data_IF_671768210894
#
_entry.id   IF_671768210894
#
_cell.length_a   1.000
_cell.length_b   1.000
_cell.length_c   1.000
_cell.angle_alpha   90.00
_cell.angle_beta   90.00
_cell.angle_gamma   90.00
#
_symmetry.space_group_name_H-M   'P 1'
#
loop_
_entity.id
_entity.type
_entity.pdbx_description
1 polymer ?
#
# COMPACT_ATOMS: atom_id res chain seq x y z
N UNK A 1 30.09 4.21 6.37
CA UNK A 1 28.71 4.74 6.06
C UNK A 1 28.05 4.31 6.70
N UNK A 2 27.21 4.84 7.62
CA UNK A 2 26.39 4.51 8.50
C UNK A 2 25.00 4.35 8.09
N UNK A 3 24.47 2.97 8.39
CA UNK A 3 23.51 2.10 7.52
C UNK A 3 21.91 2.76 8.21
N UNK A 4 21.96 3.91 8.83
CA UNK A 4 20.91 4.21 10.03
C UNK A 4 19.71 4.93 8.58
N UNK A 5 19.30 4.82 7.97
CA UNK A 5 18.60 5.15 6.52
C UNK A 5 18.20 3.85 6.36
N UNK A 6 19.06 2.77 5.82
CA UNK A 6 18.62 1.44 4.91
C UNK A 6 17.78 0.60 6.06
N UNK A 7 16.60 0.77 5.27
CA UNK A 7 14.94 -0.14 5.34
C UNK A 7 15.23 -1.86 4.56
N UNK A 8 14.81 -2.64 5.61
CA UNK A 8 14.49 -4.06 5.05
C UNK A 8 13.36 -4.08 3.95
N UNK A 9 13.19 -4.91 3.18
CA UNK A 9 12.55 -5.21 2.43
C UNK A 9 11.08 -5.94 3.01
N UNK A 10 10.13 -5.27 2.89
CA UNK A 10 8.29 -5.92 3.76
C UNK A 10 7.28 -5.38 3.90
N UNK A 11 6.42 -6.04 3.21
CA UNK A 11 4.53 -5.57 3.20
C UNK A 11 4.78 -3.91 3.65
N UNK A 12 5.12 -3.55 5.57
CA UNK A 12 5.57 -2.66 5.92
C UNK A 12 6.15 -2.74 6.59
N UNK A 13 7.79 -1.97 6.36
CA UNK A 13 9.42 -1.69 6.99
C UNK A 13 8.96 -0.96 8.27
N UNK A 14 9.36 -1.36 9.27
CA UNK A 14 9.63 -0.98 10.77
C UNK A 14 9.86 0.30 10.40
N UNK A 15 9.24 1.00 12.13
CA UNK A 15 10.08 2.20 12.27
C UNK A 15 9.41 3.33 11.30
N UNK A 16 8.27 3.19 10.28
CA UNK A 16 7.52 4.12 9.48
C UNK A 16 5.59 4.12 10.28
N UNK A 17 5.94 4.98 10.45
CA UNK A 17 4.58 5.52 11.05
C UNK A 17 3.57 5.68 9.90
N UNK A 18 2.10 5.34 9.72
CA UNK A 18 1.64 5.27 8.47
C UNK A 18 2.66 4.49 7.52
N UNK A 19 3.27 3.80 7.37
CA UNK A 19 4.56 3.37 6.50
C UNK A 19 5.09 4.49 5.70
N UNK A 20 5.40 5.29 6.16
CA UNK A 20 5.79 7.13 5.37
C UNK A 20 6.15 7.78 6.56
N UNK A 21 6.07 8.34 7.84
CA UNK A 21 6.82 9.39 8.27
C UNK A 21 7.59 8.38 9.07
N UNK A 22 9.13 8.67 9.21
CA UNK A 22 10.52 8.25 9.53
C UNK A 22 10.31 8.46 11.57
N UNK A 23 10.54 7.34 12.03
CA UNK A 23 9.85 7.50 13.50
C UNK A 23 11.35 7.66 14.32
N UNK A 24 12.70 7.14 13.92
CA UNK A 24 13.51 7.07 14.64
C UNK A 24 14.54 8.34 14.13
N UNK A 25 14.02 9.42 13.80
CA UNK A 25 14.68 10.52 13.80
C UNK A 25 14.03 11.84 12.84
N UNK A 26 14.66 12.62 12.29
CA UNK A 26 14.20 13.30 11.03
C UNK A 26 13.39 14.47 12.33
N UNK A 27 13.18 14.73 13.12
CA UNK A 27 12.50 15.25 14.22
C UNK A 27 10.68 15.41 12.79
N UNK A 28 10.45 14.34 12.99
CA UNK A 28 8.74 14.38 12.54
C UNK A 28 8.68 14.87 10.68
N UNK A 29 9.98 15.61 10.22
CA UNK A 29 9.99 15.63 8.91
C UNK A 29 10.83 15.04 7.71
N UNK A 30 10.86 13.87 7.99
CA UNK A 30 11.40 12.58 7.13
C UNK A 30 10.58 11.51 6.69
N UNK A 31 10.56 11.94 5.42
CA UNK A 31 9.19 10.95 4.85
C UNK A 31 9.83 9.85 3.82
N UNK A 32 9.20 9.01 3.57
CA UNK A 32 9.60 7.75 2.77
C UNK A 32 8.01 7.57 1.98
N UNK A 33 8.09 6.93 0.51
CA UNK A 33 7.33 6.57 -0.41
C UNK A 33 7.44 5.30 -1.19
N UNK A 34 6.77 4.68 -1.22
CA UNK A 34 6.57 3.52 -2.15
C UNK A 34 7.80 2.43 -1.35
N UNK A 35 8.47 2.34 -0.48
CA UNK A 35 9.23 1.29 0.47
C UNK A 35 8.73 0.44 0.57
N UNK A 36 7.48 -0.07 0.65
CA UNK A 36 6.55 -1.44 1.20
C UNK A 36 7.13 -1.98 -0.26
N UNK A 37 7.13 -3.61 -0.10
CA UNK A 37 6.66 -4.77 -0.93
C UNK A 37 5.53 -4.32 -1.87
N UNK A 38 5.58 -4.45 -3.00
CA UNK A 38 4.41 -3.92 -3.81
C UNK A 38 3.50 -5.20 -4.55
N UNK A 39 2.58 -4.77 -4.26
CA UNK A 39 1.26 -5.62 -4.93
C UNK A 39 0.32 -4.76 -5.39
N UNK A 40 -0.07 -3.61 -4.61
CA UNK A 40 -0.25 -2.32 -5.22
C UNK A 40 0.58 -1.32 -5.07
N UNK A 41 1.05 -0.60 -6.50
CA UNK A 41 1.39 0.63 -6.48
C UNK A 41 1.15 1.91 -6.79
N UNK A 42 0.40 2.16 -7.91
CA UNK A 42 -0.08 3.28 -7.48
C UNK A 42 -1.24 4.32 -6.92
N UNK A 43 -1.80 3.88 -6.81
CA UNK A 43 -3.06 3.31 -5.71
C UNK A 43 -2.49 3.59 -4.24
N UNK A 44 -1.44 2.72 -4.12
CA UNK A 44 -0.60 2.89 -2.63
C UNK A 44 0.30 4.50 -2.55
N UNK A 45 0.78 4.48 -3.76
CA UNK A 45 1.92 5.63 -3.63
C UNK A 45 0.84 6.77 -3.89
N UNK A 46 -0.53 6.98 -4.75
CA UNK A 46 -1.24 8.28 -4.33
C UNK A 46 -1.41 8.47 -2.67
N UNK A 47 -2.48 7.23 -1.64
CA UNK A 47 -3.03 7.27 -0.84
C UNK A 47 -1.59 7.79 0.29
N UNK A 48 -0.03 7.31 -0.07
CA UNK A 48 0.56 8.09 0.94
C UNK A 48 1.21 9.40 0.83
N UNK A 49 1.11 9.69 -0.76
CA UNK A 49 1.66 10.86 -1.48
C UNK A 49 0.10 11.79 -0.46
N UNK A 50 -0.81 11.56 -0.46
CA UNK A 50 -2.13 12.60 0.04
C UNK A 50 -2.21 12.32 1.30
N UNK A 51 -1.45 11.58 1.89
CA UNK A 51 -1.61 11.22 3.69
C UNK A 51 -0.40 12.31 4.19
N UNK A 52 0.37 12.13 3.41
CA UNK A 52 1.70 12.99 3.95
C UNK A 52 1.45 14.47 3.38
N UNK A 53 0.61 15.14 2.47
CA UNK A 53 0.04 16.25 2.11
C UNK A 53 -0.63 16.88 3.21
N UNK A 54 -1.39 16.01 3.70
CA UNK A 54 -2.26 16.58 4.71
C UNK A 54 -1.87 16.53 6.06
N UNK A 55 -0.66 15.72 6.40
CA UNK A 55 -0.28 16.07 7.31
C UNK A 55 0.91 16.94 7.14
N UNK A 56 1.37 17.83 6.37
CA UNK A 56 2.55 18.22 6.48
C UNK A 56 1.86 19.52 6.16
N UNK A 57 0.04 20.30 5.67
CA UNK A 57 -0.71 21.23 5.84
C UNK A 57 -1.41 21.25 7.06
N UNK A 58 -1.28 20.20 7.76
CA UNK A 58 -2.19 20.28 9.69
C UNK A 58 -3.22 19.78 9.29
N UNK A 59 -4.06 19.17 8.19
CA UNK A 59 -5.67 19.19 7.80
C UNK A 59 -5.81 17.76 7.66
N UNK A 60 -5.04 16.96 8.43
CA UNK A 60 -5.27 15.95 8.72
C UNK A 60 -6.64 15.81 9.91
N UNK A 61 -7.96 14.73 9.91
CA UNK A 61 -8.57 15.18 10.88
C UNK A 61 -8.58 14.72 12.23
N UNK A 62 -7.19 14.31 12.97
CA UNK A 62 -6.88 13.79 14.21
C UNK A 62 -6.02 14.84 14.40
N UNK A 63 -5.53 15.06 15.77
CA UNK A 63 -4.41 15.84 16.23
C UNK A 63 -3.44 15.07 15.76
N UNK A 64 -1.96 15.45 15.67
CA UNK A 64 -1.25 14.47 15.89
C UNK A 64 -0.90 13.57 17.43
N UNK A 65 -0.89 12.19 16.51
CA UNK A 65 -0.39 11.23 17.73
C UNK A 65 0.79 11.67 18.56
N UNK A 66 1.04 11.28 20.14
CA UNK A 66 2.00 10.96 20.66
C UNK A 66 3.15 10.01 20.04
N UNK A 67 4.45 10.35 19.69
CA UNK A 67 5.40 9.24 19.83
C UNK A 67 5.01 7.68 19.92
N UNK A 68 5.02 7.76 21.29
CA UNK A 68 4.62 6.20 21.54
C UNK A 68 3.09 5.64 20.73
N UNK A 69 2.21 6.62 20.76
CA UNK A 69 1.13 6.12 20.38
C UNK A 69 1.14 5.39 18.77
N UNK A 70 2.05 6.54 17.88
CA UNK A 70 2.55 6.05 16.56
C UNK A 70 3.47 4.56 16.43
N UNK A 71 4.37 4.66 17.54
CA UNK A 71 4.58 3.44 17.58
C UNK A 71 4.25 2.23 18.04
N UNK A 72 3.20 2.46 18.82
CA UNK A 72 2.09 1.09 18.95
C UNK A 72 1.23 1.10 17.95
N UNK A 73 1.18 1.84 16.94
CA UNK A 73 0.26 1.65 15.88
C UNK A 73 1.20 0.93 14.85
N UNK A 74 2.34 1.42 14.59
CA UNK A 74 3.34 0.99 13.84
C UNK A 74 3.50 -0.57 13.98
N UNK A 75 3.70 -0.77 15.03
CA UNK A 75 4.12 -2.41 15.88
C UNK A 75 2.51 -2.70 15.71
N UNK A 76 1.42 -2.32 15.43
CA UNK A 76 0.56 -3.71 14.99
C UNK A 76 0.63 -3.83 13.63
N UNK A 77 0.77 -3.27 12.79
CA UNK A 77 0.73 -3.33 11.23
C UNK A 77 2.21 -4.36 11.33
N UNK A 78 3.32 -3.95 11.60
CA UNK A 78 4.56 -4.71 11.75
C UNK A 78 3.89 -6.28 11.74
N UNK A 79 3.66 -6.41 13.17
CA UNK A 79 3.02 -8.08 13.55
C UNK A 79 2.09 -8.78 13.10
N UNK A 80 0.99 -7.53 12.40
CA UNK A 80 0.22 -8.36 11.16
C UNK A 80 0.67 -8.67 10.08
N UNK A 81 1.70 -7.45 9.56
CA UNK A 81 2.46 -8.19 8.53
C UNK A 81 3.05 -9.62 8.47
N UNK A 82 4.10 -9.76 9.96
CA UNK A 82 4.95 -10.93 9.81
C UNK A 82 4.12 -12.18 10.44
N UNK A 83 2.40 -12.21 10.24
CA UNK A 83 1.71 -13.48 10.59
C UNK A 83 1.05 -13.81 8.99
N UNK A 84 1.38 -12.71 7.79
CA UNK A 84 1.12 -13.47 6.64
C UNK A 84 1.88 -14.84 6.12
N UNK A 85 1.17 -15.20 5.48
CA UNK A 85 1.29 -16.47 4.95
C UNK A 85 1.50 -16.60 3.55
N UNK A 86 0.68 -16.16 2.64
CA UNK A 86 0.32 -16.53 1.61
C UNK A 86 0.22 -14.93 0.75
N UNK A 87 0.52 -15.39 -0.90
CA UNK A 87 0.51 -13.95 -1.90
C UNK A 87 -1.16 -13.15 -1.26
N UNK A 88 -2.65 -13.95 -1.14
CA UNK A 88 -3.66 -13.49 -0.59
C UNK A 88 -3.90 -12.61 0.36
N UNK A 89 -2.92 -13.09 1.29
CA UNK A 89 -2.97 -11.91 2.90
C UNK A 89 -2.45 -11.11 2.59
N UNK A 90 -1.08 -11.14 1.55
CA UNK A 90 -0.32 -9.91 0.76
C UNK A 90 -1.00 -9.00 0.60
N UNK A 91 -1.92 -9.46 -0.38
CA UNK A 91 -3.21 -8.45 -1.23
C UNK A 91 -4.27 -7.48 -0.17
N UNK A 92 -5.10 -8.46 0.32
CA UNK A 92 -5.78 -8.01 1.77
C UNK A 92 -5.11 -7.24 2.75
N UNK A 93 -3.60 -7.46 3.21
CA UNK A 93 -3.09 -6.32 4.17
C UNK A 93 -2.88 -5.30 3.37
N UNK A 94 -2.51 -5.40 1.85
CA UNK A 94 -2.12 -3.86 1.43
C UNK A 94 -3.50 -3.08 1.11
N UNK A 95 -4.27 -3.91 0.96
CA UNK A 95 -5.74 -3.00 1.01
C UNK A 95 -6.12 -2.72 2.00
N UNK A 96 -6.18 -3.31 3.11
CA UNK A 96 -6.51 -2.36 4.40
C UNK A 96 -5.60 -1.14 4.87
N UNK A 97 -4.01 -1.77 4.65
CA UNK A 97 -3.56 -0.84 4.55
C UNK A 97 -3.40 0.76 3.86
N UNK A 98 -3.84 0.64 2.68
CA UNK A 98 -4.43 1.86 1.45
C UNK A 98 -5.85 2.20 2.23
N UNK A 99 -6.78 1.81 2.66
CA UNK A 99 -8.34 2.25 3.16
C UNK A 99 -7.86 2.93 4.58
N UNK A 100 -6.88 2.40 5.22
CA UNK A 100 -6.35 3.08 6.45
C UNK A 100 -5.47 4.35 6.59
N UNK A 101 -4.93 3.97 5.64
CA UNK A 101 -4.25 5.57 4.68
C UNK A 101 -5.25 6.63 4.30
N UNK A 102 -6.23 6.20 3.56
CA UNK A 102 -7.06 7.37 2.87
C UNK A 102 -8.06 7.42 3.44
N UNK A 103 -8.31 7.18 4.96
CA UNK A 103 -9.74 7.24 5.99
C UNK A 103 -8.80 8.87 6.40
N UNK A 104 -9.73 9.91 6.18
CA UNK A 104 -10.08 11.08 6.28
C UNK A 104 -9.31 12.07 5.48
N UNK A 105 -8.49 11.48 4.26
CA UNK A 105 -7.53 12.17 3.13
C UNK A 105 -8.62 12.79 2.40
N UNK A 106 -9.93 12.50 1.93
CA UNK A 106 -10.83 12.74 1.00
C UNK A 106 -10.28 12.00 -0.02
N UNK A 107 -8.99 11.09 -0.17
CA UNK A 107 -8.95 9.81 -1.30
C UNK A 107 -9.56 8.54 -0.69
N UNK A 108 -10.34 8.39 -1.41
CA UNK A 108 -11.52 7.21 -1.83
C UNK A 108 -11.51 5.81 -2.33
N UNK A 109 -9.96 5.46 -2.63
CA UNK A 109 -9.65 3.98 -3.98
C UNK A 109 -10.68 3.32 -3.06
N UNK A 110 -11.02 2.46 -4.13
CA UNK A 110 -12.20 1.03 -3.64
C UNK A 110 -10.46 -0.11 -3.96
N UNK A 111 -9.83 -0.33 -2.76
CA UNK A 111 -8.89 -1.16 -2.94
C UNK A 111 -9.23 -2.39 -2.67
N UNK A 112 -10.08 -2.91 -1.37
CA UNK A 112 -10.61 -4.07 -1.92
C UNK A 112 -11.31 -4.77 -3.01
N UNK A 113 -12.05 -4.04 -3.68
CA UNK A 113 -12.18 -4.73 -4.47
C UNK A 113 -11.32 -4.86 -5.36
N UNK A 114 -10.36 -4.25 -5.51
CA UNK A 114 -9.17 -4.73 -6.51
C UNK A 114 -8.73 -6.52 -6.28
N UNK A 115 -8.56 -6.53 -4.97
CA UNK A 115 -8.54 -8.27 -4.44
C UNK A 115 -9.03 -9.17 -5.43
N UNK A 116 -9.95 -8.94 -6.06
CA UNK A 116 -10.39 -10.25 -7.13
C UNK A 116 -9.45 -10.02 -8.42
N UNK A 117 -8.87 -8.48 -8.90
CA UNK A 117 -8.33 -8.87 -9.74
C UNK A 117 -7.25 -9.41 -9.76
N UNK A 118 -6.62 -9.27 -8.81
CA UNK A 118 -5.15 -9.90 -8.04
C UNK A 118 -5.26 -11.94 -7.92
N UNK A 119 -6.78 -12.50 -7.42
CA UNK A 119 -6.76 -13.46 -7.72
C UNK A 119 -6.28 -14.29 -9.10
N UNK A 120 -7.39 -13.42 -9.73
CA UNK A 120 -7.84 -13.86 -11.39
C UNK A 120 -6.16 -13.36 -12.08
N UNK A 121 -5.41 -12.75 -11.57
CA UNK A 121 -4.27 -12.13 -12.88
C UNK A 121 -3.37 -13.53 -12.31
N UNK A 122 -3.28 -13.77 -10.75
CA UNK A 122 -2.43 -15.22 -9.92
C UNK A 122 -2.65 -16.14 -10.74
N UNK A 123 -4.25 -16.93 -10.79
CA UNK A 123 -4.81 -17.64 -11.60
C UNK A 123 -4.43 -17.87 -13.08
N UNK A 124 -4.39 -16.68 -14.03
CA UNK A 124 -4.20 -16.87 -15.14
C UNK A 124 -2.55 -16.89 -15.24
N UNK A 125 -1.87 -16.58 -14.27
CA UNK A 125 -0.59 -16.85 -14.70
C UNK A 125 0.22 -18.49 -14.37
N UNK A 126 -0.60 -18.91 -13.10
CA UNK A 126 -0.61 -20.32 -13.14
C UNK A 126 -1.29 -21.30 -13.91
N UNK A 127 -2.14 -20.74 -14.76
CA UNK A 127 -2.62 -21.01 -16.10
C UNK A 127 -2.19 -21.56 -17.09
N UNK A 128 -1.27 -20.31 -17.75
CA UNK A 128 0.00 -20.02 -18.35
C UNK A 128 0.94 -19.04 -18.56
N UNK A 129 1.73 -19.08 -17.90
CA UNK A 129 2.68 -18.14 -17.38
C UNK A 129 3.49 -17.07 -18.86
N UNK A 130 2.77 -17.60 -20.44
CA UNK A 130 3.13 -16.99 -21.08
C UNK A 130 1.87 -16.14 -21.46
N UNK A 131 0.99 -16.88 -21.31
CA UNK A 131 -0.06 -16.16 -22.22
C UNK A 131 -0.91 -15.13 -21.48
N UNK A 132 -1.19 -15.15 -19.78
CA UNK A 132 -1.55 -14.39 -18.86
C UNK A 132 -2.00 -13.36 -19.29
N UNK A 133 -1.07 -12.08 -19.92
CA UNK A 133 -1.12 -11.16 -20.71
C UNK A 133 -2.21 -10.58 -21.57
N UNK A 134 -2.40 -12.07 -21.78
CA UNK A 134 -3.77 -12.14 -23.14
C UNK A 134 -5.09 -11.99 -22.67
N UNK A 135 -5.00 -11.92 -21.06
CA UNK A 135 -6.30 -11.70 -20.57
C UNK A 135 -6.99 -11.05 -20.39
N UNK A 136 -8.42 -10.09 -20.26
CA UNK A 136 -8.99 -9.06 -19.82
C UNK A 136 -9.26 -8.94 -18.63
N UNK A 137 -9.31 -7.51 -18.01
CA UNK A 137 -9.85 -7.02 -16.73
C UNK A 137 -10.74 -5.87 -17.12
N UNK A 138 -12.22 -6.01 -15.79
CA UNK A 138 -12.83 -4.48 -16.45
C UNK A 138 -11.98 -3.73 -15.60
N UNK A 139 -12.45 -2.47 -16.14
CA UNK A 139 -12.05 -1.59 -15.22
C UNK A 139 -12.63 -1.03 -14.12
N UNK A 140 -11.55 -1.06 -12.56
CA UNK A 140 -12.55 -0.84 -11.13
C UNK A 140 -13.18 0.23 -11.52
N UNK A 141 -12.92 1.18 -11.83
CA UNK A 141 -13.50 2.87 -11.84
C UNK A 141 -14.49 3.21 -13.12
N UNK A 142 -14.19 2.54 -14.65
CA UNK A 142 -15.24 3.48 -15.26
C UNK A 142 -16.54 1.86 -15.72
N UNK A 143 -16.23 0.68 -14.94
CA UNK A 143 -16.29 -0.28 -15.61
C UNK A 143 -16.63 -0.68 -17.13
N UNK A 144 -15.71 -0.07 -17.72
CA UNK A 144 -15.40 -0.39 -19.27
C UNK A 144 -15.03 -1.60 -19.08
N UNK A 145 -14.77 -2.74 -19.70
CA UNK A 145 -14.26 -3.76 -19.92
C UNK A 145 -12.61 -3.40 -21.09
N UNK A 146 -11.30 -4.35 -20.88
CA UNK A 146 -10.17 -3.63 -21.91
C UNK A 146 -11.00 -4.22 -23.15
N UNK A 147 -10.37 -3.55 -24.14
CA UNK A 147 -10.34 -3.46 -25.14
C UNK A 147 -9.37 -5.32 -26.04
N UNK A 148 -9.91 -6.38 -26.94
CA UNK A 148 -8.92 -7.44 -26.96
C UNK A 148 -7.71 -6.90 -27.40
N UNK A 149 -6.58 -7.44 -27.42
CA UNK A 149 -5.49 -7.08 -28.17
C UNK A 149 -5.28 -8.11 -29.33
N UNK A 150 -4.96 -7.05 -30.33
CA UNK A 150 -5.42 -7.23 -32.09
C UNK A 150 -4.22 -9.03 -31.90
N UNK A 151 -2.85 -9.05 -31.73
CA UNK A 151 -2.00 -9.70 -31.18
C UNK A 151 -2.03 -10.48 -29.93
N UNK A 152 -1.52 -11.44 -29.82
CA UNK A 152 -1.31 -11.83 -28.80
C UNK A 152 0.70 -11.56 -28.70
#
# INVERSE_FOLDING_TARGET
MENNLRLTSSSYPACLYKGSLWLQGGNRKLFYIGVQHQLFSFTIFDAQGLWICRYITDTLPNKLKSCEEMKKEGQKWVQRCKSLKDTHEKIYFQADFIKDLSNGTGYSPDAPKANNFFYKWDSDKRANIVTYRDQQFKSLYSGTETATCSKP
#
